data_IF_198410056615
#
_entry.id   IF_198410056615
#
_cell.length_a   1.000
_cell.length_b   1.000
_cell.length_c   1.000
_cell.angle_alpha   90.00
_cell.angle_beta   90.00
_cell.angle_gamma   90.00
#
_symmetry.space_group_name_H-M   'P 1'
#
loop_
_entity.id
_entity.type
_entity.pdbx_description
1 polymer ?
#
# COMPACT_ATOMS: atom_id res chain seq x y z
N UNK A 1 -77.97 28.79 -40.95
CA UNK A 1 -78.08 27.30 -40.54
C UNK A 1 -76.24 27.22 -40.51
N UNK A 2 -75.42 27.54 -39.26
CA UNK A 2 -74.17 28.00 -39.10
C UNK A 2 -74.17 26.47 -38.42
N UNK A 3 -72.54 26.19 -38.45
CA UNK A 3 -72.01 25.10 -37.78
C UNK A 3 -70.99 25.44 -36.90
N UNK A 4 -71.19 25.58 -35.46
CA UNK A 4 -69.99 25.90 -34.91
C UNK A 4 -69.22 24.46 -34.51
N UNK A 5 -68.09 24.85 -34.79
CA UNK A 5 -66.57 23.77 -34.82
C UNK A 5 -66.25 23.82 -33.51
N UNK A 6 -66.52 22.44 -31.92
CA UNK A 6 -65.48 22.76 -31.02
C UNK A 6 -64.41 22.45 -31.40
N UNK A 7 -62.82 22.75 -31.11
CA UNK A 7 -61.99 22.51 -31.12
C UNK A 7 -61.65 21.93 -29.79
N UNK A 8 -61.19 20.67 -29.42
CA UNK A 8 -60.99 20.29 -28.09
C UNK A 8 -59.25 19.98 -28.41
N UNK A 9 -58.53 20.93 -27.35
CA UNK A 9 -57.34 21.25 -26.83
C UNK A 9 -56.98 19.80 -26.33
N UNK A 10 -56.23 19.12 -26.20
CA UNK A 10 -55.04 17.78 -25.17
C UNK A 10 -54.40 18.60 -25.29
N UNK A 11 -54.09 18.69 -23.83
CA UNK A 11 -53.20 19.10 -22.84
C UNK A 11 -52.35 17.78 -22.85
N UNK A 12 -50.83 17.60 -22.85
CA UNK A 12 -49.81 16.23 -23.30
C UNK A 12 -49.54 17.00 -21.52
N UNK A 13 -49.49 16.13 -20.65
CA UNK A 13 -49.02 16.18 -19.75
C UNK A 13 -47.34 15.45 -19.58
N UNK A 14 -46.37 16.18 -19.70
CA UNK A 14 -44.99 15.54 -19.69
C UNK A 14 -44.21 15.35 -18.36
N UNK A 15 -44.22 13.89 -17.89
CA UNK A 15 -44.41 12.92 -16.42
C UNK A 15 -42.46 13.49 -16.79
N UNK A 16 -42.10 14.23 -16.12
CA UNK A 16 -40.43 14.58 -16.07
C UNK A 16 -40.22 13.07 -14.75
N UNK A 17 -39.60 12.36 -15.28
CA UNK A 17 -39.26 11.39 -14.54
C UNK A 17 -37.51 11.49 -14.40
N UNK A 18 -37.70 11.94 -12.99
CA UNK A 18 -36.57 12.23 -12.09
C UNK A 18 -35.87 10.47 -11.98
N UNK A 19 -34.84 10.82 -12.42
CA UNK A 19 -33.86 9.69 -12.64
C UNK A 19 -33.06 10.11 -11.24
N UNK A 20 -32.99 9.05 -10.07
CA UNK A 20 -32.26 9.24 -8.79
C UNK A 20 -31.11 8.88 -9.38
N UNK A 21 -30.25 9.40 -9.22
CA UNK A 21 -28.34 9.60 -9.66
C UNK A 21 -28.62 8.15 -8.31
N UNK A 22 -28.20 6.84 -8.97
CA UNK A 22 -27.68 5.67 -8.54
C UNK A 22 -26.46 6.16 -7.88
N UNK A 23 -26.29 6.53 -6.64
CA UNK A 23 -25.24 6.53 -5.88
C UNK A 23 -24.51 5.04 -6.14
N UNK A 24 -23.52 4.75 -6.95
CA UNK A 24 -23.08 3.28 -6.85
C UNK A 24 -22.76 3.05 -5.70
N UNK A 25 -23.21 1.98 -5.02
CA UNK A 25 -22.80 1.29 -3.69
C UNK A 25 -21.48 1.09 -3.90
N UNK A 26 -21.13 1.80 -3.51
CA UNK A 26 -19.10 1.28 -2.95
C UNK A 26 -19.18 -0.21 -2.21
N UNK A 27 -18.03 -1.36 -3.15
CA UNK A 27 -18.19 -2.48 -2.94
C UNK A 27 -17.92 -3.01 -1.19
N UNK A 28 -17.58 -1.48 -0.31
CA UNK A 28 -17.11 -1.10 0.78
C UNK A 28 -18.10 -0.78 1.94
N UNK A 29 -18.53 -1.15 3.26
CA UNK A 29 -19.17 -0.65 4.30
C UNK A 29 -17.80 -0.56 5.18
N UNK A 30 -18.31 1.04 5.42
CA UNK A 30 -17.46 2.03 6.35
C UNK A 30 -18.09 1.19 8.00
N UNK A 31 -17.14 0.37 8.82
CA UNK A 31 -17.24 -0.07 9.99
C UNK A 31 -16.28 1.17 11.11
N UNK A 32 -15.52 1.68 10.61
CA UNK A 32 -15.12 3.15 11.74
C UNK A 32 -13.52 3.45 11.61
N UNK A 33 -12.95 4.63 12.47
CA UNK A 33 -11.52 5.05 12.31
C UNK A 33 -11.68 4.75 13.94
N UNK A 34 -10.13 4.58 14.40
CA UNK A 34 -9.53 5.49 15.45
C UNK A 34 -8.23 5.74 15.08
N UNK A 35 -7.76 6.99 15.96
CA UNK A 35 -6.54 7.88 15.21
C UNK A 35 -6.31 7.95 16.58
N UNK A 36 -4.91 8.21 16.45
CA UNK A 36 -3.41 9.02 17.40
C UNK A 36 -2.87 9.77 16.88
N UNK A 37 -2.69 10.58 17.86
CA UNK A 37 -2.07 12.15 17.75
C UNK A 37 -0.56 11.44 17.51
N UNK A 38 0.33 12.11 16.32
CA UNK A 38 2.12 12.11 16.01
C UNK A 38 2.66 11.96 17.21
N UNK A 39 2.44 12.59 18.29
CA UNK A 39 2.67 12.26 20.02
C UNK A 39 2.99 11.13 20.67
N UNK A 40 1.96 10.26 20.08
CA UNK A 40 1.87 8.97 20.45
C UNK A 40 3.10 7.90 20.76
N UNK A 41 3.18 7.40 22.16
CA UNK A 41 4.36 6.90 22.26
C UNK A 41 3.85 5.18 22.98
N UNK A 42 4.34 4.77 22.91
CA UNK A 42 3.86 3.21 23.20
C UNK A 42 5.72 2.59 22.90
N UNK A 43 5.79 1.77 24.43
CA UNK A 43 7.01 0.92 24.71
C UNK A 43 8.35 2.02 24.77
N UNK A 44 8.02 2.88 25.12
CA UNK A 44 9.24 3.73 24.76
C UNK A 44 9.49 4.57 22.94
N UNK A 45 8.62 4.08 22.25
CA UNK A 45 9.11 4.41 20.97
C UNK A 45 7.53 5.58 20.39
N UNK A 46 8.17 6.32 19.45
CA UNK A 46 7.74 6.94 18.80
C UNK A 46 6.77 6.36 17.93
N UNK A 47 5.02 6.05 17.94
CA UNK A 47 4.16 5.62 16.94
C UNK A 47 3.92 6.70 15.88
N UNK A 48 4.12 5.68 14.89
CA UNK A 48 4.06 6.63 13.26
C UNK A 48 4.67 5.66 12.39
N UNK A 49 4.61 6.59 11.31
CA UNK A 49 4.94 5.86 10.03
C UNK A 49 4.40 4.57 9.92
N UNK A 50 3.20 3.72 9.85
CA UNK A 50 2.80 3.02 9.37
C UNK A 50 2.21 2.69 8.11
N UNK A 51 3.24 2.14 7.15
CA UNK A 51 3.46 1.60 6.08
C UNK A 51 2.97 0.42 5.49
N UNK A 52 2.79 -0.72 6.33
CA UNK A 52 2.42 -2.46 6.48
C UNK A 52 1.81 -2.53 7.30
N UNK A 53 0.53 -3.76 7.06
CA UNK A 53 -0.37 -4.22 8.11
C UNK A 53 -0.11 -5.67 7.83
N UNK A 54 -0.12 -6.92 8.42
CA UNK A 54 -0.57 -8.27 8.03
C UNK A 54 -1.05 -8.71 9.15
N UNK A 55 -2.14 -9.52 8.95
CA UNK A 55 -3.29 -10.28 10.19
C UNK A 55 -2.53 -11.76 10.31
N UNK A 56 -2.91 -11.77 12.02
CA UNK A 56 -2.12 -13.28 12.08
C UNK A 56 -3.54 -13.73 12.74
N UNK A 57 -4.54 -14.26 11.80
CA UNK A 57 -6.04 -15.27 12.73
C UNK A 57 -5.58 -16.36 13.82
N UNK A 58 -4.11 -16.84 13.92
CA UNK A 58 -4.34 -17.45 14.95
C UNK A 58 -4.18 -17.09 16.01
N UNK A 59 -3.15 -16.16 15.96
CA UNK A 59 -3.25 -15.17 17.45
C UNK A 59 -4.26 -13.77 17.55
N UNK A 60 -4.93 -13.53 16.62
CA UNK A 60 -5.96 -12.42 16.34
C UNK A 60 -5.24 -11.14 16.77
N UNK A 61 -3.97 -10.91 16.30
CA UNK A 61 -3.32 -9.78 16.01
C UNK A 61 -3.05 -9.23 14.96
N UNK A 62 -2.50 -8.10 14.70
CA UNK A 62 -1.69 -7.68 13.46
C UNK A 62 -0.26 -6.89 14.24
N UNK A 63 0.55 -7.24 13.20
CA UNK A 63 1.63 -7.01 12.91
C UNK A 63 1.71 -5.53 11.77
N UNK A 64 2.40 -4.91 12.40
CA UNK A 64 2.26 -3.36 11.32
C UNK A 64 3.71 -2.91 11.45
N UNK A 65 3.99 -2.17 10.00
CA UNK A 65 5.43 -1.89 10.04
C UNK A 65 5.86 0.10 10.29
N UNK A 66 6.49 0.22 10.87
CA UNK A 66 7.43 1.95 10.47
C UNK A 66 8.52 2.22 9.87
N UNK A 67 7.81 2.64 8.93
CA UNK A 67 8.76 3.65 7.80
C UNK A 67 10.24 3.95 8.38
N UNK A 68 10.37 4.63 9.98
CA UNK A 68 11.22 5.19 10.67
C UNK A 68 12.37 4.35 10.42
N UNK A 69 13.59 4.92 9.33
CA UNK A 69 14.79 4.72 9.03
C UNK A 69 16.02 4.40 10.11
N UNK A 70 15.57 4.67 11.21
CA UNK A 70 16.01 4.29 12.35
C UNK A 70 16.74 5.95 12.95
N UNK A 71 15.57 7.07 12.54
CA UNK A 71 15.89 8.89 12.83
C UNK A 71 15.35 8.84 14.23
N UNK A 72 14.29 8.48 14.54
CA UNK A 72 13.76 8.55 15.88
C UNK A 72 14.24 6.75 16.73
N UNK A 73 13.77 6.25 16.11
CA UNK A 73 13.93 4.86 17.12
C UNK A 73 14.48 3.96 15.88
N UNK A 74 15.03 2.81 16.67
CA UNK A 74 15.41 1.37 15.85
C UNK A 74 13.99 0.82 14.67
N UNK A 75 14.67 0.62 13.39
CA UNK A 75 14.01 0.18 12.47
C UNK A 75 12.79 -1.47 13.34
N UNK A 76 11.38 -0.77 13.44
CA UNK A 76 10.38 -1.94 13.89
C UNK A 76 9.42 -2.07 13.20
N UNK A 77 8.76 -3.55 13.73
CA UNK A 77 7.11 -3.63 13.67
C UNK A 77 6.59 -3.31 15.17
N UNK A 78 5.25 -2.74 15.58
CA UNK A 78 4.27 -3.37 16.31
C UNK A 78 3.40 -4.35 15.83
N UNK A 79 3.37 -4.81 17.56
CA UNK A 79 2.08 -5.86 17.61
C UNK A 79 1.04 -5.48 18.13
N UNK A 80 -0.63 -5.05 17.25
CA UNK A 80 -1.53 -4.34 17.67
C UNK A 80 -2.90 -5.80 17.68
N UNK A 81 -3.70 -5.35 18.65
CA UNK A 81 -4.64 -6.27 18.22
C UNK A 81 -5.91 -5.12 18.09
N UNK A 82 -7.13 -5.48 17.19
CA UNK A 82 -7.63 -4.52 17.09
C UNK A 82 -8.95 -5.00 16.70
N UNK A 83 -10.08 -4.71 17.59
CA UNK A 83 -11.45 -5.23 18.10
C UNK A 83 -12.34 -4.70 17.76
N UNK A 84 -13.54 -5.64 17.38
CA UNK A 84 -15.08 -5.22 16.76
C UNK A 84 -16.18 -5.87 17.66
N UNK A 85 -17.07 -5.04 17.84
CA UNK A 85 -17.92 -5.24 18.55
C UNK A 85 -19.39 -4.72 17.69
N UNK A 86 -20.68 -5.49 17.60
CA UNK A 86 -21.78 -5.69 17.00
C UNK A 86 -21.42 -4.72 15.15
N UNK A 87 -20.37 -5.38 14.51
CA UNK A 87 -20.27 -5.03 13.15
C UNK A 87 -19.25 -3.62 13.10
N UNK A 88 -18.50 -3.54 14.31
CA UNK A 88 -18.01 -1.96 14.29
C UNK A 88 -16.67 -2.15 14.48
N UNK A 89 -15.66 -1.34 14.31
CA UNK A 89 -14.39 -1.36 14.96
C UNK A 89 -14.27 -0.39 16.28
N UNK A 90 -13.96 -0.91 17.08
CA UNK A 90 -14.61 -0.63 18.87
C UNK A 90 -13.17 -0.53 19.12
N UNK A 91 -11.81 -0.41 19.01
CA UNK A 91 -10.52 -0.49 20.30
C UNK A 91 -9.56 -0.84 19.37
N UNK A 92 -8.43 -0.58 19.40
CA UNK A 92 -6.97 -0.94 19.20
C UNK A 92 -6.02 -0.58 20.27
N UNK A 93 -5.25 -2.25 20.39
CA UNK A 93 -4.63 -2.31 22.15
C UNK A 93 -3.23 -2.45 21.10
N UNK A 94 -2.20 -1.85 21.80
CA UNK A 94 -0.76 -1.77 21.52
C UNK A 94 -0.06 -3.09 21.99
N UNK A 95 0.66 -4.21 21.84
CA UNK A 95 0.43 -5.60 22.68
C UNK A 95 2.23 -5.45 23.23
N UNK A 96 2.90 -5.14 21.75
CA UNK A 96 4.38 -5.46 21.86
C UNK A 96 4.73 -4.63 20.58
N UNK A 97 6.32 -4.03 20.72
CA UNK A 97 7.30 -3.29 19.93
C UNK A 97 8.96 -4.23 19.71
N UNK A 98 8.97 -5.07 18.35
CA UNK A 98 9.95 -5.72 18.31
C UNK A 98 11.05 -4.76 17.24
N UNK A 99 11.95 -4.28 17.26
CA UNK A 99 13.19 -4.45 16.78
C UNK A 99 13.60 -5.05 15.32
N UNK A 100 13.40 -4.64 14.12
CA UNK A 100 14.10 -5.52 13.31
C UNK A 100 15.63 -5.45 13.13
N UNK A 101 15.98 -6.74 13.10
CA UNK A 101 17.48 -6.79 13.43
C UNK A 101 18.23 -7.37 11.88
N UNK A 102 19.54 -6.52 11.92
CA UNK A 102 20.54 -7.02 10.74
C UNK A 102 20.85 -8.56 10.56
N UNK A 103 21.29 -8.45 9.36
CA UNK A 103 22.26 -10.06 9.57
C UNK A 103 23.30 -10.36 10.60
N UNK A 104 24.02 -9.64 11.43
CA UNK A 104 24.72 -9.57 12.92
C UNK A 104 24.10 -10.06 14.35
N UNK A 105 22.45 -9.69 13.84
CA UNK A 105 21.53 -9.58 15.18
C UNK A 105 21.49 -8.53 15.85
N UNK A 106 22.23 -7.15 15.16
CA UNK A 106 21.97 -5.89 15.87
C UNK A 106 20.99 -5.02 15.16
N UNK A 107 20.16 -3.99 15.80
CA UNK A 107 19.23 -3.02 15.50
C UNK A 107 19.93 -2.47 14.28
N UNK A 108 19.10 -1.70 13.27
CA UNK A 108 19.80 -0.69 12.43
C UNK A 108 20.26 0.32 12.80
N UNK A 109 21.28 1.22 12.57
CA UNK A 109 21.87 2.25 13.00
C UNK A 109 21.05 3.03 11.97
N UNK A 110 20.95 4.88 12.75
CA UNK A 110 20.67 5.87 11.65
C UNK A 110 21.73 6.06 10.63
N UNK A 111 21.17 6.91 9.71
CA UNK A 111 22.18 7.31 8.50
C UNK A 111 23.09 7.98 9.33
N UNK A 112 23.99 7.87 8.64
CA UNK A 112 25.43 8.14 9.32
C UNK A 112 26.35 8.18 7.34
N UNK A 113 26.13 9.22 6.40
CA UNK A 113 27.09 8.98 5.24
C UNK A 113 28.39 9.86 5.38
N UNK A 114 28.82 10.27 6.82
CA UNK A 114 30.42 10.28 6.95
C UNK A 114 31.35 9.32 7.51
N UNK A 115 30.41 8.17 8.22
CA UNK A 115 31.15 6.66 8.56
C UNK A 115 31.90 6.45 7.43
N UNK A 116 32.57 5.16 7.86
CA UNK A 116 33.56 4.31 6.91
C UNK A 116 33.65 3.00 7.42
N UNK A 117 32.34 2.05 6.30
CA UNK A 117 31.94 2.64 5.33
C UNK A 117 30.59 3.33 6.08
N UNK A 118 30.21 3.93 4.90
CA UNK A 118 28.89 4.76 5.50
C UNK A 118 27.51 4.16 5.64
N UNK A 119 26.99 3.88 6.65
CA UNK A 119 25.92 3.73 7.66
C UNK A 119 24.72 4.21 6.61
N UNK A 120 24.03 2.92 6.16
CA UNK A 120 22.53 3.39 5.69
C UNK A 120 21.67 2.55 5.98
N UNK A 121 20.57 2.79 7.10
CA UNK A 121 19.39 2.11 7.49
C UNK A 121 18.89 1.66 6.33
N UNK A 122 17.72 0.57 6.80
CA UNK A 122 16.63 0.10 5.81
C UNK A 122 15.74 1.37 6.09
N UNK A 123 14.71 1.45 4.54
CA UNK A 123 13.45 2.39 4.69
C UNK A 123 12.03 1.16 4.45
N UNK A 124 11.54 0.73 5.58
CA UNK A 124 10.87 -0.38 6.22
C UNK A 124 9.50 -0.23 5.57
N UNK A 125 8.55 -0.90 4.24
CA UNK A 125 7.39 -0.38 3.67
C UNK A 125 6.79 -1.18 4.10
N UNK A 126 6.58 -2.80 3.48
CA UNK A 126 5.45 -3.44 3.53
C UNK A 126 5.86 -4.98 4.86
N UNK A 127 5.09 -5.71 4.90
CA UNK A 127 5.07 -6.34 5.74
C UNK A 127 3.91 -7.46 5.98
N UNK A 128 4.25 -8.95 5.76
CA UNK A 128 3.50 -9.82 5.67
C UNK A 128 3.96 -11.23 6.56
N UNK A 129 2.58 -11.55 6.86
CA UNK A 129 2.90 -12.67 7.67
C UNK A 129 2.06 -13.99 7.10
N UNK A 130 3.61 -15.10 7.62
CA UNK A 130 3.41 -16.57 7.10
C UNK A 130 3.27 -17.33 8.19
N UNK A 131 1.50 -17.58 8.50
CA UNK A 131 1.43 -18.13 9.74
C UNK A 131 1.73 -19.82 9.39
N UNK A 132 2.07 -20.42 8.37
CA UNK A 132 2.62 -21.54 8.17
C UNK A 132 3.94 -21.69 8.31
N UNK A 133 4.80 -20.73 8.38
CA UNK A 133 6.39 -20.90 8.69
C UNK A 133 6.77 -20.31 10.03
N UNK A 134 5.55 -19.22 10.71
CA UNK A 134 5.96 -18.13 11.61
C UNK A 134 6.68 -17.40 11.59
N UNK A 135 6.88 -17.07 10.67
CA UNK A 135 7.76 -15.57 10.02
C UNK A 135 6.75 -14.63 9.66
N UNK A 136 7.46 -13.73 9.34
CA UNK A 136 7.56 -12.02 8.35
C UNK A 136 8.01 -12.35 7.60
N UNK A 137 7.85 -11.20 6.31
CA UNK A 137 8.34 -10.66 5.15
C UNK A 137 8.08 -9.48 5.43
N UNK A 138 9.28 -8.35 4.87
CA UNK A 138 9.20 -7.05 5.10
C UNK A 138 10.37 -6.66 3.91
N UNK A 139 9.62 -5.77 3.56
CA UNK A 139 10.02 -5.28 2.31
C UNK A 139 10.69 -3.67 2.89
N UNK A 140 11.95 -3.12 2.06
CA UNK A 140 12.83 -1.84 2.43
C UNK A 140 12.92 -0.96 0.79
N UNK A 141 12.65 -0.15 0.49
CA UNK A 141 12.62 1.00 -0.53
C UNK A 141 14.28 0.98 -1.00
N UNK A 142 15.07 0.53 -0.31
CA UNK A 142 16.61 1.11 -0.07
C UNK A 142 16.84 2.49 0.26
N UNK A 143 17.88 3.35 -0.97
CA UNK A 143 18.51 4.36 -0.37
C UNK A 143 19.14 5.37 -1.88
N UNK A 144 18.55 6.22 -2.56
CA UNK A 144 20.02 6.82 -3.73
C UNK A 144 19.95 8.40 -3.00
N UNK A 145 21.05 8.20 -2.73
CA UNK A 145 21.27 9.51 -2.33
C UNK A 145 22.40 10.23 -3.69
N UNK A 146 22.37 11.04 -4.55
CA UNK A 146 23.35 10.98 -5.69
C UNK A 146 23.77 12.64 -6.14
N UNK A 147 23.25 13.55 -5.01
CA UNK A 147 23.57 14.84 -5.01
C UNK A 147 25.41 15.23 -4.77
N UNK A 148 26.01 14.36 -3.93
CA UNK A 148 27.50 14.28 -4.54
C UNK A 148 27.52 13.37 -5.43
N UNK A 149 27.97 13.24 -6.58
CA UNK A 149 28.38 12.31 -7.78
C UNK A 149 29.59 11.83 -7.79
N UNK A 150 30.32 12.26 -6.81
CA UNK A 150 32.00 11.42 -6.65
C UNK A 150 31.68 10.06 -5.30
N UNK A 151 30.48 10.58 -4.94
CA UNK A 151 30.38 10.02 -3.41
C UNK A 151 28.51 9.11 -2.93
N UNK A 152 27.98 8.89 -4.23
CA UNK A 152 27.10 8.11 -4.08
C UNK A 152 26.73 7.07 -3.23
N UNK A 153 25.28 7.47 -2.17
CA UNK A 153 25.56 6.46 -1.14
C UNK A 153 23.83 6.12 -2.19
N UNK A 154 24.23 4.47 -1.98
CA UNK A 154 23.16 3.68 -2.37
C UNK A 154 22.80 2.41 -1.80
N UNK A 155 21.78 1.81 -2.01
CA UNK A 155 21.18 0.63 -0.86
C UNK A 155 20.37 0.41 -1.69
N UNK A 156 20.80 -1.04 -2.32
CA UNK A 156 19.31 -2.08 -3.29
C UNK A 156 18.44 -1.72 -2.38
N UNK A 157 16.86 -2.12 -2.56
CA UNK A 157 15.41 -2.45 -2.36
C UNK A 157 15.97 -3.90 -1.64
N UNK A 158 15.05 -4.13 -0.83
CA UNK A 158 15.36 -5.24 -0.68
C UNK A 158 13.30 -6.01 -0.28
N UNK A 159 13.51 -7.65 0.07
CA UNK A 159 12.81 -8.13 0.45
C UNK A 159 13.31 -9.32 1.37
N UNK A 160 12.98 -9.42 3.24
CA UNK A 160 13.66 -10.21 4.01
C UNK A 160 13.13 -11.14 4.76
N UNK A 161 13.08 -11.63 5.38
CA UNK A 161 12.68 -12.90 6.10
C UNK A 161 12.94 -12.47 7.50
N UNK A 162 11.93 -12.38 8.53
CA UNK A 162 12.01 -12.22 9.76
C UNK A 162 11.69 -13.24 11.25
N UNK A 163 11.79 -13.41 12.02
CA UNK A 163 11.28 -13.87 13.11
C UNK A 163 10.37 -13.11 13.79
N UNK A 164 9.06 -13.76 14.38
CA UNK A 164 8.67 -12.66 15.35
C UNK A 164 9.54 -12.01 16.33
N UNK A 165 10.38 -12.37 16.53
CA UNK A 165 11.40 -11.51 17.30
C UNK A 165 12.08 -10.96 16.89
N UNK A 166 12.18 -10.33 15.47
CA UNK A 166 12.67 -9.54 14.67
C UNK A 166 14.08 -9.64 13.89
N UNK A 167 14.16 -11.14 14.15
CA UNK A 167 15.79 -11.71 13.83
C UNK A 167 15.75 -12.04 12.56
N UNK A 168 16.67 -11.33 11.75
CA UNK A 168 17.18 -11.87 10.36
C UNK A 168 17.10 -13.52 10.24
N UNK A 169 16.35 -14.00 8.96
CA UNK A 169 16.28 -15.35 8.35
C UNK A 169 16.51 -15.46 7.08
N UNK A 170 16.64 -14.67 6.41
CA UNK A 170 16.91 -14.68 4.88
C UNK A 170 16.75 -13.48 4.49
N UNK A 171 16.55 -13.60 2.95
CA UNK A 171 16.43 -12.32 2.08
C UNK A 171 16.08 -13.00 0.59
N UNK A 172 15.27 -12.48 -0.67
CA UNK A 172 14.60 -12.68 -1.43
C UNK A 172 16.03 -12.18 -2.46
N UNK A 173 15.79 -12.83 -3.75
CA UNK A 173 16.76 -12.71 -4.87
C UNK A 173 15.88 -11.35 -5.70
N UNK A 174 16.06 -10.59 -5.58
CA UNK A 174 15.66 -9.58 -6.37
C UNK A 174 15.86 -9.52 -7.88
N UNK A 175 14.68 -9.19 -8.82
CA UNK A 175 14.81 -8.97 -9.89
C UNK A 175 16.52 -7.94 -10.55
N UNK A 176 16.98 -8.18 -11.40
CA UNK A 176 18.52 -6.69 -11.38
C UNK A 176 17.98 -5.01 -11.56
N UNK A 177 16.65 -5.32 -12.82
CA UNK A 177 15.99 -4.29 -13.00
C UNK A 177 15.65 -2.87 -11.71
N UNK A 178 15.80 -3.90 -10.73
CA UNK A 178 15.26 -2.99 -9.04
C UNK A 178 16.61 -3.09 -8.19
N UNK A 179 17.88 -3.08 -8.94
CA UNK A 179 19.24 -2.54 -8.23
C UNK A 179 19.57 -0.62 -8.43
N UNK A 180 19.74 -0.25 -7.41
CA UNK A 180 19.61 1.22 -7.47
C UNK A 180 20.77 1.37 -8.42
N UNK A 181 20.99 2.53 -8.70
CA UNK A 181 21.58 3.34 -9.74
C UNK A 181 22.49 4.89 -9.29
N UNK A 182 23.50 4.88 -9.29
CA UNK A 182 24.05 7.01 -9.53
C UNK A 182 23.27 7.33 -10.80
N UNK A 183 22.93 6.98 -12.04
CA UNK A 183 22.49 6.62 -13.46
C UNK A 183 20.84 6.69 -13.08
N UNK A 184 20.75 7.45 -14.02
CA UNK A 184 18.54 7.41 -14.12
C UNK A 184 18.26 5.68 -14.69
N UNK A 185 18.50 5.17 -13.89
CA UNK A 185 18.64 3.22 -14.42
C UNK A 185 17.86 2.93 -12.91
N UNK A 186 16.98 1.98 -12.79
CA UNK A 186 16.48 0.95 -11.63
C UNK A 186 15.43 2.11 -10.76
N UNK A 187 15.35 2.26 -9.75
CA UNK A 187 14.38 2.54 -9.32
C UNK A 187 14.28 4.15 -8.78
N UNK A 188 13.62 4.82 -8.55
CA UNK A 188 13.89 6.19 -7.92
C UNK A 188 13.44 6.51 -6.45
N UNK A 189 14.35 6.90 -6.11
CA UNK A 189 14.81 7.20 -4.60
C UNK A 189 13.30 7.54 -4.25
N UNK A 190 12.98 6.89 -2.69
CA UNK A 190 11.78 7.11 -1.94
C UNK A 190 10.67 6.92 -2.94
N UNK A 191 10.60 5.51 -4.00
CA UNK A 191 9.65 5.05 -4.76
C UNK A 191 9.94 4.02 -5.67
N UNK A 192 10.55 3.22 -4.66
CA UNK A 192 10.37 1.84 -4.65
C UNK A 192 9.66 0.60 -4.11
N UNK A 193 10.13 -0.67 -3.37
CA UNK A 193 9.03 -1.10 -3.08
C UNK A 193 8.24 -0.85 -1.82
N UNK A 194 7.09 -0.61 -1.82
CA UNK A 194 6.09 -0.81 -1.12
C UNK A 194 5.42 -1.64 -0.56
N UNK A 195 4.39 -1.92 -0.79
CA UNK A 195 3.16 -2.65 -0.78
C UNK A 195 3.88 -4.13 -0.68
N UNK A 196 3.60 -5.28 0.34
CA UNK A 196 4.06 -6.66 0.25
C UNK A 196 3.09 -7.54 0.19
N UNK A 197 2.97 -8.30 -0.39
CA UNK A 197 1.56 -9.82 0.31
C UNK A 197 2.14 -10.92 0.39
N UNK A 198 1.27 -11.78 1.71
CA UNK A 198 1.64 -13.21 1.03
C UNK A 198 0.38 -13.47 0.36
N UNK A 199 0.21 -14.64 -0.94
CA UNK A 199 -0.91 -15.19 -1.17
C UNK A 199 -1.77 -16.30 -0.36
N UNK A 200 -2.56 -16.10 -0.22
CA UNK A 200 -3.38 -17.00 0.62
C UNK A 200 -2.85 -18.28 0.60
N UNK A 201 -2.32 -19.25 -0.71
CA UNK A 201 -1.89 -20.47 -1.04
C UNK A 201 -0.29 -20.69 -0.13
N UNK A 202 0.21 -19.77 0.59
CA UNK A 202 1.48 -19.26 0.81
C UNK A 202 2.48 -19.69 0.01
N UNK A 203 2.56 -20.32 -1.10
CA UNK A 203 3.28 -20.30 -2.35
C UNK A 203 4.01 -19.09 -2.98
N UNK A 204 3.37 -18.01 -2.92
CA UNK A 204 3.98 -16.98 -3.34
C UNK A 204 4.05 -15.86 -2.34
N UNK A 205 4.85 -15.07 -2.58
CA UNK A 205 5.30 -13.81 -1.98
C UNK A 205 5.28 -12.29 -2.85
N UNK A 206 4.45 -11.22 -3.07
CA UNK A 206 4.21 -10.29 -3.95
C UNK A 206 4.39 -9.01 -3.50
N UNK A 207 5.74 -8.56 -3.79
CA UNK A 207 6.27 -7.01 -3.70
C UNK A 207 5.81 -5.91 -4.55
N UNK A 208 5.46 -4.75 -4.58
CA UNK A 208 4.88 -3.94 -5.84
C UNK A 208 5.67 -2.75 -5.59
N UNK A 209 6.30 -1.76 -6.66
CA UNK A 209 6.65 -0.02 -6.70
C UNK A 209 5.89 0.58 -6.61
N UNK A 210 6.24 1.55 -5.79
CA UNK A 210 5.09 2.43 -5.87
C UNK A 210 4.80 3.10 -7.26
N UNK A 211 6.50 3.68 -7.92
CA UNK A 211 6.26 4.31 -9.15
C UNK A 211 7.29 3.14 -9.93
N UNK A 212 7.11 4.32 -11.46
CA UNK A 212 7.97 4.00 -12.41
C UNK A 212 9.52 3.98 -11.97
N UNK A 213 10.05 2.61 -12.03
CA UNK A 213 11.52 2.88 -12.16
C UNK A 213 12.28 4.21 -13.39
N UNK A 214 13.14 4.25 -13.79
CA UNK A 214 14.00 5.43 -14.52
C UNK A 214 14.16 4.61 -15.88
N UNK A 215 13.70 3.81 -16.24
CA UNK A 215 13.79 2.76 -17.34
C UNK A 215 12.05 2.73 -18.22
N UNK A 216 11.32 2.42 -17.09
CA UNK A 216 10.34 2.21 -17.26
C UNK A 216 8.92 2.98 -17.71
N UNK A 217 9.27 4.48 -17.78
CA UNK A 217 9.17 5.48 -18.01
C UNK A 217 8.94 6.78 -17.34
N UNK A 218 7.61 8.06 -17.41
CA UNK A 218 7.70 8.94 -16.38
C UNK A 218 6.87 9.08 -15.72
N UNK A 219 7.00 9.56 -14.36
CA UNK A 219 5.75 9.62 -13.19
C UNK A 219 4.34 10.03 -13.63
N UNK A 220 3.01 9.48 -13.10
CA UNK A 220 2.05 9.86 -13.50
C UNK A 220 2.05 11.51 -13.01
N UNK A 221 1.11 12.15 -14.13
CA UNK A 221 0.65 13.60 -14.02
C UNK A 221 -0.96 13.47 -14.12
N UNK A 222 -0.99 14.55 -14.27
CA UNK A 222 -2.90 14.89 -13.79
C UNK A 222 -3.23 14.26 -15.28
N UNK A 223 -2.63 14.39 -16.14
CA UNK A 223 -3.39 13.87 -17.54
C UNK A 223 -3.03 12.54 -17.58
N UNK A 224 -2.14 11.89 -17.31
CA UNK A 224 -1.53 10.36 -17.62
C UNK A 224 -1.57 9.61 -16.62
N UNK A 225 -1.56 8.53 -16.12
CA UNK A 225 -1.17 7.54 -15.45
C UNK A 225 0.31 7.06 -16.12
N UNK A 226 0.39 5.86 -15.05
CA UNK A 226 2.29 5.38 -15.37
C UNK A 226 1.62 3.66 -15.32
N UNK A 227 2.94 3.10 -15.99
CA UNK A 227 3.44 1.83 -15.42
C UNK A 227 4.33 1.14 -14.36
N UNK A 228 3.65 0.99 -13.21
CA UNK A 228 4.84 0.19 -12.34
C UNK A 228 5.35 -1.19 -12.03
N UNK A 229 5.90 -1.71 -11.58
CA UNK A 229 5.99 -3.45 -11.57
C UNK A 229 5.64 -4.02 -10.16
N UNK A 230 4.93 -4.88 -10.58
CA UNK A 230 4.69 -6.13 -9.18
C UNK A 230 5.76 -7.26 -9.42
N UNK A 231 6.04 -7.58 -8.47
CA UNK A 231 6.95 -8.81 -8.72
C UNK A 231 6.68 -10.34 -7.77
N UNK A 232 6.60 -11.36 -8.41
CA UNK A 232 6.39 -12.37 -7.67
C UNK A 232 7.40 -12.97 -7.22
N UNK A 233 7.06 -13.79 -5.87
CA UNK A 233 8.26 -14.44 -5.59
C UNK A 233 7.95 -15.75 -5.58
N UNK A 234 8.81 -17.48 -5.59
CA UNK A 234 8.41 -18.51 -5.01
C UNK A 234 8.87 -18.43 -3.43
N UNK A 235 8.07 -18.94 -2.56
CA UNK A 235 8.48 -18.64 -0.91
C UNK A 235 9.57 -19.93 -0.67
N UNK A 236 9.33 -20.45 -1.34
CA UNK A 236 10.11 -22.07 -0.77
C UNK A 236 11.56 -21.69 -1.34
N UNK A 237 11.83 -21.29 -2.90
CA UNK A 237 13.18 -21.16 -3.19
C UNK A 237 13.82 -19.16 -2.91
N UNK A 238 12.64 -18.52 -2.69
CA UNK A 238 13.26 -16.49 -2.44
C UNK A 238 13.43 -16.75 -3.84
N UNK A 239 13.11 -16.82 -4.95
CA UNK A 239 13.13 -16.43 -6.13
C UNK A 239 12.33 -15.72 -6.90
N UNK A 240 12.69 -14.68 -7.75
CA UNK A 240 11.56 -13.85 -8.58
C UNK A 240 11.11 -14.87 -9.54
N UNK A 241 10.02 -15.36 -9.72
CA UNK A 241 9.12 -15.91 -11.11
C UNK A 241 8.61 -15.42 -12.03
N UNK A 242 8.08 -14.03 -11.53
CA UNK A 242 7.20 -12.92 -12.58
C UNK A 242 7.27 -11.74 -12.06
N UNK A 243 7.03 -10.85 -12.91
CA UNK A 243 7.15 -9.60 -13.01
C UNK A 243 5.96 -8.99 -13.80
N UNK A 244 4.89 -8.12 -13.49
CA UNK A 244 3.88 -7.37 -13.84
C UNK A 244 4.04 -6.21 -13.93
N UNK A 245 3.28 -5.64 -15.32
CA UNK A 245 2.93 -4.19 -15.38
C UNK A 245 1.79 -3.55 -14.54
N UNK A 246 1.81 -2.86 -13.43
CA UNK A 246 0.32 -1.96 -12.72
C UNK A 246 0.24 -1.00 -13.55
N UNK A 247 -0.73 -0.81 -14.07
CA UNK A 247 -1.38 0.62 -14.48
C UNK A 247 -1.51 1.47 -13.28
N UNK A 248 -0.88 2.53 -13.39
CA UNK A 248 -1.27 3.75 -12.08
C UNK A 248 -1.88 4.43 -12.76
N UNK A 249 -3.53 5.06 -12.20
CA UNK A 249 -4.43 5.66 -12.70
C UNK A 249 -3.73 7.32 -13.01
N UNK A 250 -3.97 8.56 -13.44
CA UNK A 250 -3.43 10.03 -13.02
C UNK A 250 -3.55 10.63 -11.82
N UNK A 251 -2.55 11.56 -11.66
CA UNK A 251 -2.82 12.28 -10.17
C UNK A 251 -4.59 12.61 -10.23
N UNK A 252 -5.40 12.29 -9.16
CA UNK A 252 -6.19 12.17 -8.67
C UNK A 252 -6.81 13.45 -7.47
N UNK A 253 -5.38 13.39 -6.42
CA UNK A 253 -5.70 14.58 -5.52
C UNK A 253 -5.90 16.27 -6.11
N UNK A 254 -6.51 17.37 -5.61
CA UNK A 254 -6.80 18.75 -5.63
C UNK A 254 -5.08 19.18 -5.71
N UNK A 255 -4.66 19.70 -6.69
CA UNK A 255 -3.04 20.22 -6.65
C UNK A 255 -2.26 19.56 -6.57
N UNK A 256 -2.36 18.26 -7.04
CA UNK A 256 -1.57 17.06 -6.77
C UNK A 256 -0.35 16.77 -7.30
N UNK A 257 0.63 16.24 -6.49
CA UNK A 257 1.74 16.27 -6.71
C UNK A 257 2.35 14.90 -7.18
N UNK A 258 1.44 13.70 -6.75
CA UNK A 258 2.15 12.22 -6.92
C UNK A 258 0.71 11.59 -6.93
N UNK A 259 0.62 10.21 -7.68
CA UNK A 259 -0.24 9.16 -7.39
C UNK A 259 0.24 8.07 -7.48
N UNK A 260 0.59 6.99 -6.40
CA UNK A 260 1.29 5.43 -6.77
C UNK A 260 0.91 4.52 -5.92
N UNK A 261 1.10 3.11 -6.12
CA UNK A 261 0.79 2.56 -5.16
C UNK A 261 1.50 1.83 -3.96
N UNK A 262 0.66 2.01 -3.04
CA UNK A 262 1.28 1.99 -1.80
C UNK A 262 1.42 0.82 -1.06
N UNK A 263 0.34 0.01 -1.27
CA UNK A 263 -0.04 -1.01 -0.90
C UNK A 263 -1.25 -2.31 -1.49
N UNK A 264 -0.98 -3.67 -1.06
CA UNK A 264 -1.19 -4.52 -1.67
C UNK A 264 -1.98 -5.73 -0.70
N UNK A 265 -3.21 -6.19 -0.79
CA UNK A 265 -3.02 -7.46 -0.49
C UNK A 265 -3.90 -8.17 -1.25
N UNK A 266 -3.82 -9.71 -0.83
CA UNK A 266 -3.75 -10.78 -2.01
C UNK A 266 -4.97 -11.30 -1.78
N UNK A 267 -6.02 -11.31 -2.58
CA UNK A 267 -7.38 -12.11 -2.07
C UNK A 267 -7.40 -13.90 -2.84
N UNK A 268 -6.26 -14.12 -3.81
CA UNK A 268 -6.44 -14.98 -4.23
C UNK A 268 -4.86 -15.40 -4.60
N UNK A 269 -3.87 -15.96 -5.58
CA UNK A 269 -2.74 -16.42 -5.92
C UNK A 269 -2.07 -14.95 -7.29
N UNK A 270 -3.41 -14.69 -7.42
CA UNK A 270 -3.56 -13.83 -9.31
C UNK A 270 -4.11 -12.40 -8.57
N UNK A 271 -4.91 -12.09 -7.64
CA UNK A 271 -6.04 -11.12 -7.58
C UNK A 271 -5.68 -10.56 -6.03
N UNK A 272 -5.49 -8.99 -6.36
CA UNK A 272 -5.53 -8.19 -5.33
C UNK A 272 -5.99 -7.20 -4.68
N UNK A 273 -6.02 -6.73 -3.67
CA UNK A 273 -6.90 -5.24 -3.77
C UNK A 273 -5.61 -4.68 -3.26
N UNK A 274 -5.54 -3.33 -4.23
CA UNK A 274 -4.44 -2.41 -4.56
C UNK A 274 -4.84 -1.14 -3.77
N UNK A 275 -4.47 -0.31 -3.12
CA UNK A 275 -4.51 0.94 -2.91
C UNK A 275 -3.48 1.98 -3.90
N UNK A 276 -3.96 2.95 -4.27
CA UNK A 276 -3.45 3.56 -4.86
C UNK A 276 -3.68 5.09 -4.24
N UNK A 277 -2.66 5.85 -4.10
CA UNK A 277 -2.37 7.15 -3.15
C UNK A 277 -2.36 8.31 -3.91
N UNK A 278 -2.90 9.06 -3.99
CA UNK A 278 -2.72 10.75 -4.45
C UNK A 278 -2.74 11.36 -3.67
N UNK A 279 -1.41 12.41 -3.39
CA UNK A 279 -0.87 13.09 -2.69
C UNK A 279 -1.10 14.38 -3.12
N UNK A 280 -1.76 15.56 -2.27
CA UNK A 280 -2.24 17.00 -2.97
C UNK A 280 -2.38 17.74 -1.66
N UNK A 281 -3.32 19.09 -2.11
CA UNK A 281 -3.83 19.58 -0.83
C UNK A 281 -4.66 18.96 -0.09
N UNK A 282 -5.21 17.40 -0.46
CA UNK A 282 -6.02 16.60 0.02
C UNK A 282 -5.44 15.60 -0.32
N UNK A 283 -5.59 14.48 0.74
CA UNK A 283 -5.65 13.08 -0.02
C UNK A 283 -6.00 12.56 -0.73
N UNK A 284 -6.23 11.59 -1.70
CA UNK A 284 -7.15 10.88 -2.38
C UNK A 284 -6.32 9.74 -2.35
N UNK A 285 -7.30 8.51 -1.81
CA UNK A 285 -7.25 6.87 -1.49
C UNK A 285 -8.11 6.36 -1.98
N UNK A 286 -7.89 5.43 -3.11
CA UNK A 286 -8.44 4.58 -3.93
C UNK A 286 -7.76 3.01 -3.59
N UNK A 287 -9.00 2.32 -3.70
CA UNK A 287 -8.50 0.70 -3.78
C UNK A 287 -9.68 -0.05 -4.90
N UNK A 288 -8.61 -0.84 -5.32
CA UNK A 288 -8.38 -1.24 -6.74
C UNK A 288 -8.40 -3.07 -6.58
N UNK A 289 -9.78 -3.42 -7.31
CA UNK A 289 -9.51 -5.20 -7.63
C UNK A 289 -8.26 -5.46 -8.51
N UNK A 290 -7.05 -6.11 -8.70
CA UNK A 290 -6.41 -6.00 -9.78
C UNK A 290 -6.03 -7.43 -9.74
N UNK A 291 -5.64 -7.76 -11.15
CA UNK A 291 -5.33 -9.39 -11.57
C UNK A 291 -4.47 -9.39 -12.71
N UNK A 292 -3.49 -10.31 -12.20
CA UNK A 292 -2.40 -10.59 -13.10
C UNK A 292 -2.65 -11.65 -14.24
N UNK A 293 -4.35 -12.09 -14.19
CA UNK A 293 -4.56 -13.29 -15.29
C UNK A 293 -4.74 -12.13 -16.60
N UNK A 294 -3.87 -12.90 -17.65
CA UNK A 294 -3.81 -12.29 -19.04
C UNK A 294 -2.34 -10.97 -18.95
N UNK A 295 -2.39 -10.69 -18.22
CA UNK A 295 -1.18 -10.09 -18.00
C UNK A 295 0.16 -10.21 -18.42
N UNK A 296 1.08 -9.92 -19.00
CA UNK A 296 2.56 -10.44 -19.91
C UNK A 296 3.22 -10.73 -18.25
N UNK A 297 3.92 -11.43 -18.64
CA UNK A 297 5.21 -11.62 -17.67
C UNK A 297 6.40 -10.83 -17.66
N UNK A 298 6.57 -9.61 -17.67
CA UNK A 298 7.87 -8.96 -17.56
C UNK A 298 9.23 -8.90 -17.20
N UNK A 299 9.43 -10.02 -16.43
CA UNK A 299 10.42 -10.63 -15.74
C UNK A 299 12.17 -9.85 -16.19
N UNK A 300 12.02 -10.09 -17.57
CA UNK A 300 13.75 -10.27 -18.45
C UNK A 300 13.28 -9.09 -19.26
N UNK A 301 12.30 -8.00 -18.80
CA UNK A 301 12.15 -6.95 -19.75
C UNK A 301 13.07 -5.62 -18.83
N UNK A 302 13.61 -5.24 -19.45
CA UNK A 302 14.77 -4.06 -18.85
C UNK A 302 13.49 -2.70 -18.46
N UNK A 303 12.64 -2.89 -19.96
CA UNK A 303 11.79 -1.34 -19.62
C UNK A 303 10.26 -1.57 -19.84
N UNK A 304 9.49 -0.88 -19.30
CA UNK A 304 8.10 -0.91 -19.43
C UNK A 304 7.84 0.10 -20.69
N UNK A 305 8.95 0.73 -21.29
CA UNK A 305 8.20 2.11 -22.04
C UNK A 305 7.77 1.32 -23.91
N UNK A 306 7.85 0.10 -24.06
CA UNK A 306 7.28 -1.06 -24.97
C UNK A 306 5.60 -0.99 -24.45
N UNK A 307 5.10 -0.56 -23.88
CA UNK A 307 3.57 -1.07 -23.18
C UNK A 307 3.05 -2.48 -22.98
N UNK A 308 3.84 -3.50 -22.10
CA UNK A 308 3.32 -4.58 -22.58
C UNK A 308 1.85 -4.95 -21.77
N UNK A 309 1.13 -6.15 -21.81
CA UNK A 309 -0.50 -6.24 -21.72
C UNK A 309 0.28 -6.02 -19.94
N UNK A 310 -0.71 -4.77 -19.34
CA UNK A 310 -0.80 -4.63 -18.12
C UNK A 310 -1.78 -5.46 -17.55
N UNK A 311 -1.51 -5.50 -16.04
CA UNK A 311 -2.91 -6.21 -15.21
C UNK A 311 -4.23 -5.32 -15.23
N UNK A 312 -5.39 -5.83 -15.28
CA UNK A 312 -6.32 -5.54 -15.30
C UNK A 312 -6.88 -4.71 -14.02
N UNK A 313 -7.45 -3.79 -13.61
CA UNK A 313 -8.08 -2.84 -12.39
C UNK A 313 -8.96 -2.52 -12.38
N UNK A 314 -10.11 -2.67 -11.08
CA UNK A 314 -11.57 -2.19 -11.29
C UNK A 314 -11.55 -1.57 -10.08
N UNK A 315 -11.99 0.02 -10.03
CA UNK A 315 -12.11 0.42 -8.77
C UNK A 315 -13.44 -0.17 -8.23
N UNK A 316 -12.95 -0.44 -6.52
CA UNK A 316 -13.81 -0.75 -5.49
C UNK A 316 -14.15 -0.11 -5.00
N UNK A 317 -13.15 0.93 -4.36
CA UNK A 317 -13.88 2.91 -3.39
C UNK A 317 -13.17 3.53 -3.63
N UNK A 318 -13.68 4.76 -3.60
CA UNK A 318 -12.64 6.18 -3.62
C UNK A 318 -12.96 6.55 -1.75
N UNK A 319 -12.07 6.49 -1.18
CA UNK A 319 -12.15 6.43 0.04
C UNK A 319 -12.78 7.99 0.63
N UNK A 320 -11.62 8.59 0.19
CA UNK A 320 -11.73 10.36 0.08
C UNK A 320 -13.33 11.08 -0.51
N UNK A 321 -14.36 10.19 -1.11
CA UNK A 321 -15.85 10.52 -1.31
C UNK A 321 -16.71 10.04 -0.49
N UNK A 322 -16.06 9.09 0.75
CA UNK A 322 -16.75 8.33 1.49
C UNK A 322 -17.50 9.83 2.58
N UNK A 323 -18.66 9.75 2.66
CA UNK A 323 -19.20 10.73 3.65
C UNK A 323 -18.50 10.54 4.99
N UNK A 324 -18.43 9.06 5.54
CA UNK A 324 -18.01 8.60 7.14
C UNK A 324 -16.75 8.68 7.36
N UNK A 325 -15.91 8.91 6.08
CA UNK A 325 -14.21 9.47 6.07
C UNK A 325 -14.43 10.52 6.57
N UNK A 326 -14.00 11.05 7.97
CA UNK A 326 -13.86 12.24 8.15
C UNK A 326 -12.91 13.02 7.68
N UNK A 327 -11.63 12.48 8.11
CA UNK A 327 -10.08 13.01 7.83
C UNK A 327 -9.82 12.04 7.08
N UNK A 328 -8.29 11.87 5.80
CA UNK A 328 -8.06 11.03 5.58
C UNK A 328 -6.64 11.12 5.32
N UNK A 329 -5.83 10.75 6.14
CA UNK A 329 -4.45 11.15 6.26
C UNK A 329 -3.37 10.12 5.21
N UNK A 330 -2.47 9.87 5.16
CA UNK A 330 -1.28 8.85 4.16
C UNK A 330 -1.48 7.53 4.12
N UNK A 331 -2.71 6.89 3.21
CA UNK A 331 -3.02 5.65 3.47
C UNK A 331 -2.17 4.53 2.97
N UNK A 332 -1.15 3.59 3.66
CA UNK A 332 -0.11 3.02 3.38
C UNK A 332 -0.57 1.65 3.12
N UNK A 333 -0.96 1.06 4.81
CA UNK A 333 -1.46 0.12 4.75
C UNK A 333 -2.71 -0.89 4.62
N UNK A 334 -2.89 -2.03 3.89
CA UNK A 334 -4.00 -2.88 4.14
C UNK A 334 -3.90 -4.49 4.28
N UNK A 335 -4.60 -4.97 5.16
CA UNK A 335 -4.74 -6.39 5.26
C UNK A 335 -6.23 -6.54 5.24
N UNK A 336 -6.61 -8.30 5.09
CA UNK A 336 -7.75 -9.06 5.56
C UNK A 336 -7.79 -8.86 6.75
N UNK A 337 -8.68 -8.97 7.68
CA UNK A 337 -9.24 -8.99 8.77
C UNK A 337 -9.48 -10.29 9.42
N UNK A 338 -10.69 -10.57 10.44
CA UNK A 338 -11.25 -11.56 10.51
C UNK A 338 -12.42 -11.33 10.07
N UNK A 339 -13.47 -12.22 9.80
CA UNK A 339 -15.08 -12.39 9.42
C UNK A 339 -15.79 -11.57 10.48
N UNK A 340 -16.62 -10.94 9.91
CA UNK A 340 -17.57 -10.79 11.10
C UNK A 340 -18.52 -11.71 11.02
N UNK A 341 -19.71 -11.48 11.86
CA UNK A 341 -20.63 -12.48 12.70
C UNK A 341 -21.53 -12.45 11.60
N UNK A 342 -22.03 -11.27 10.74
CA UNK A 342 -22.28 -12.02 9.26
C UNK A 342 -22.20 -12.34 8.38
N UNK A 343 -20.74 -12.87 8.35
CA UNK A 343 -19.68 -13.64 7.48
C UNK A 343 -18.84 -12.82 6.59
N UNK A 344 -19.08 -11.30 6.52
CA UNK A 344 -18.54 -10.29 5.31
C UNK A 344 -17.37 -10.26 5.89
N UNK A 345 -16.26 -9.91 4.73
CA UNK A 345 -14.69 -10.12 5.37
C UNK A 345 -14.18 -8.54 5.97
N UNK A 346 -13.54 -8.75 6.88
CA UNK A 346 -12.83 -7.03 7.85
C UNK A 346 -11.71 -7.06 6.73
N UNK A 347 -11.98 -5.72 6.23
CA UNK A 347 -10.53 -5.21 5.68
C UNK A 347 -10.27 -4.26 6.61
N UNK A 348 -8.50 -4.31 7.04
CA UNK A 348 -8.28 -3.10 7.50
C UNK A 348 -6.98 -2.19 7.40
N UNK A 349 -6.77 -0.95 7.36
CA UNK A 349 -6.26 -0.05 6.69
C UNK A 349 -5.10 0.89 7.85
N UNK A 350 -4.26 1.45 7.56
CA UNK A 350 -3.48 2.18 8.58
C UNK A 350 -2.57 3.43 7.69
N UNK A 351 -2.34 4.49 8.16
CA UNK A 351 -2.06 5.39 7.69
C UNK A 351 -0.52 6.13 8.28
N UNK A 352 0.18 6.18 7.36
CA UNK A 352 1.99 7.19 7.85
C UNK A 352 1.42 8.21 8.13
N UNK A 353 1.42 9.04 9.32
CA UNK A 353 1.63 10.20 9.52
C UNK A 353 3.00 10.96 9.37
N UNK A 354 3.77 10.25 8.41
CA UNK A 354 5.28 10.92 8.41
C UNK A 354 6.17 11.50 9.37
N UNK A 355 5.60 10.91 10.72
CA UNK A 355 6.08 11.91 12.03
C UNK A 355 5.59 13.58 12.13
N UNK A 356 4.48 13.70 11.29
CA UNK A 356 4.56 15.40 11.08
C UNK A 356 3.44 15.78 11.66
N UNK A 357 3.37 16.43 12.49
CA UNK A 357 2.31 17.19 13.85
C UNK A 357 1.24 17.26 12.85
N UNK A 358 1.26 17.58 11.89
CA UNK A 358 -0.33 18.06 10.95
C UNK A 358 -1.03 16.57 10.48
N UNK A 359 -0.57 15.60 10.73
CA UNK A 359 -0.95 14.23 10.26
C UNK A 359 -1.33 13.58 11.64
N UNK A 360 -2.14 12.21 11.10
CA UNK A 360 -2.31 11.23 12.07
C UNK A 360 -2.09 9.54 11.71
N UNK A 361 -1.59 9.02 12.63
CA UNK A 361 -1.49 7.44 12.52
C UNK A 361 -3.36 7.15 12.42
N UNK A 362 -4.11 6.35 11.62
CA UNK A 362 -5.17 6.22 12.07
C UNK A 362 -5.52 4.47 11.18
N UNK A 363 -6.17 4.18 11.91
CA UNK A 363 -7.01 2.58 11.72
C UNK A 363 -8.18 3.19 11.50
N UNK A 364 -8.67 2.43 9.95
CA UNK A 364 -9.77 2.07 9.18
C UNK A 364 -10.32 1.00 9.02
N UNK A 365 -11.30 0.49 9.72
CA UNK A 365 -12.02 -0.73 9.09
C UNK A 365 -13.24 -0.60 8.15
N UNK A 366 -13.52 -1.65 7.54
CA UNK A 366 -14.24 -1.41 6.34
C UNK A 366 -15.04 -3.04 6.19
N UNK A 367 -16.23 -3.52 5.55
CA UNK A 367 -16.66 -4.34 4.93
C UNK A 367 -16.55 -5.20 3.72
N UNK A 368 -16.35 -5.82 2.70
CA UNK A 368 -16.38 -6.42 1.92
C UNK A 368 -17.44 -6.86 1.52
#
# INVERSE_FOLDING_TARGET
>A
MTRVRCSLLAAALVLASCSSADTSSTGLTYLGQIDFPTTYVFDDTAVGGLSGISYDAGRQVYYVISDDRSAKNAARFYTVRVTFGDNRLTGIEWLDTTELLDRTGAPFAPLSPDASPPVIPPDPEGIAFDERRQQLYWSSEGERIVENPGRPLLLDPWVRTAGLDGAFRGQFALPPVLSMSAQDTGPRRNKALEGLTLTPSGNFLVAAMEDPGFNDGDLPTAESGALTRVTRFDVATGAATAQYAYPLDPITAPDGEANGLSDLVALDDDTFLVIERSHGSRNVARIYRASTAGADNIIDRPSLRDAPTAMTKTLVADLSTMGEVQHLDNVEGITLGPKLSDGRQVLVLVTDDNFSAEQMTQFFAFAL
#
